data_IF_585456688799
#
_entry.id   IF_585456688799
#
_cell.length_a   1.000
_cell.length_b   1.000
_cell.length_c   1.000
_cell.angle_alpha   90.00
_cell.angle_beta   90.00
_cell.angle_gamma   90.00
#
_symmetry.space_group_name_H-M   'P 1'
#
loop_
_entity.id
_entity.type
_entity.pdbx_description
1 polymer ?
#
# COMPACT_ATOMS: atom_id res chain seq x y z
N UNK A 1 -1.72 -4.88 -7.64
CA UNK A 1 -2.46 -3.86 -7.33
C UNK A 1 -2.59 -3.98 -5.83
N UNK A 2 -2.85 -2.92 -5.60
CA UNK A 2 -3.36 -2.98 -3.93
C UNK A 2 -4.58 -1.93 -3.86
N UNK A 3 -6.08 -2.56 -3.24
CA UNK A 3 -7.21 -1.75 -2.73
C UNK A 3 -6.67 -1.56 -1.64
N UNK A 4 -7.22 -0.24 -1.05
CA UNK A 4 -7.09 0.33 0.17
C UNK A 4 -8.54 0.24 0.93
N UNK A 5 -8.53 -0.48 2.32
CA UNK A 5 -10.23 -0.78 2.62
C UNK A 5 -10.28 -0.48 3.80
N UNK A 6 -11.72 0.22 4.64
CA UNK A 6 -11.24 0.09 6.14
C UNK A 6 -11.49 -1.12 6.94
N UNK A 7 -10.31 -1.31 7.99
CA UNK A 7 -10.25 -2.48 8.49
C UNK A 7 -11.04 -3.33 8.82
N UNK A 8 -12.36 -2.95 9.53
CA UNK A 8 -13.78 -3.09 9.19
C UNK A 8 -14.54 -4.24 8.88
N UNK A 9 -13.89 -4.28 7.17
CA UNK A 9 -14.40 -4.34 6.09
C UNK A 9 -13.51 -5.81 5.70
N UNK A 10 -12.77 -6.04 6.50
CA UNK A 10 -11.45 -6.90 6.35
C UNK A 10 -12.13 -8.57 7.40
N UNK A 11 -12.32 -9.64 6.98
CA UNK A 11 -12.49 -10.72 7.45
C UNK A 11 -11.45 -11.63 7.74
N UNK A 12 -10.92 -12.32 8.45
CA UNK A 12 -9.99 -13.83 7.90
C UNK A 12 -10.63 -14.64 8.16
N UNK A 13 -11.22 -15.54 7.66
CA UNK A 13 -12.28 -16.49 7.65
C UNK A 13 -12.24 -18.09 7.50
N UNK A 14 -10.47 -17.99 6.90
CA UNK A 14 -10.06 -19.36 7.50
C UNK A 14 -8.53 -19.69 7.30
N UNK A 15 -8.11 -20.34 7.76
CA UNK A 15 -6.37 -20.49 8.29
C UNK A 15 -5.54 -19.45 8.73
N UNK A 16 -6.22 -18.68 9.62
CA UNK A 16 -5.74 -17.24 10.73
C UNK A 16 -4.38 -18.02 10.98
N UNK A 17 -4.40 -19.07 11.82
CA UNK A 17 -2.91 -19.38 12.16
C UNK A 17 -2.23 -19.63 11.37
N UNK A 18 -1.74 -19.46 9.73
CA UNK A 18 -1.00 -19.47 9.08
C UNK A 18 -0.39 -18.26 8.99
N UNK A 19 -1.09 -16.99 9.37
CA UNK A 19 -0.46 -16.25 9.06
C UNK A 19 0.34 -15.46 9.82
N UNK A 20 1.28 -14.53 9.70
CA UNK A 20 2.83 -13.95 10.17
C UNK A 20 2.41 -12.27 10.24
N UNK A 21 2.81 -12.09 11.20
CA UNK A 21 3.52 -10.37 10.58
C UNK A 21 4.80 -10.31 9.87
N UNK A 22 5.58 -10.09 8.71
CA UNK A 22 6.40 -9.87 8.39
C UNK A 22 7.61 -9.55 9.30
N UNK A 23 7.69 -8.16 9.68
CA UNK A 23 8.07 -7.14 10.52
C UNK A 23 7.34 -5.95 11.57
N UNK A 24 7.05 -6.64 12.62
CA UNK A 24 6.37 -5.77 13.74
C UNK A 24 6.87 -4.38 13.97
N UNK A 25 7.64 -4.06 13.58
CA UNK A 25 8.49 -2.82 13.78
C UNK A 25 8.18 -1.95 12.64
N UNK A 26 7.60 -2.36 11.28
CA UNK A 26 7.39 -1.88 9.94
C UNK A 26 5.72 -1.20 10.40
N UNK A 27 6.25 0.27 9.57
CA UNK A 27 5.09 1.50 9.88
C UNK A 27 3.36 0.35 9.29
N UNK A 28 3.54 -0.49 8.44
CA UNK A 28 3.24 -1.14 7.50
C UNK A 28 3.18 -2.79 8.10
N UNK A 29 2.31 -3.02 9.30
CA UNK A 29 2.20 -4.38 9.21
C UNK A 29 1.56 -5.40 7.99
N UNK A 30 2.70 -6.10 7.55
CA UNK A 30 2.30 -7.27 6.34
C UNK A 30 2.23 -8.67 7.28
N UNK A 31 1.09 -8.90 6.73
CA UNK A 31 0.57 -10.78 6.81
C UNK A 31 0.89 -10.97 5.69
N UNK A 32 1.46 -12.19 6.08
CA UNK A 32 1.89 -12.96 5.13
C UNK A 32 1.85 -14.66 5.43
N UNK A 33 1.82 -15.87 4.33
CA UNK A 33 1.29 -16.47 4.96
C UNK A 33 2.91 -17.08 5.49
N UNK A 34 2.78 -18.03 6.46
CA UNK A 34 4.45 -18.83 7.08
C UNK A 34 4.69 -19.54 6.12
N UNK A 35 3.87 -20.63 5.41
CA UNK A 35 3.82 -21.66 4.44
C UNK A 35 4.64 -20.93 3.33
N UNK A 36 3.96 -20.16 2.52
CA UNK A 36 4.73 -19.84 1.02
C UNK A 36 4.91 -18.60 1.03
N UNK A 37 5.12 -17.78 2.21
CA UNK A 37 5.56 -16.10 2.20
C UNK A 37 4.50 -15.41 0.94
N UNK A 38 3.59 -15.67 0.66
CA UNK A 38 2.37 -14.93 -0.34
C UNK A 38 2.22 -13.70 1.09
N UNK A 39 1.90 -12.33 0.42
CA UNK A 39 1.77 -11.19 1.13
C UNK A 39 0.15 -11.06 1.23
N UNK A 40 -0.41 -11.08 1.79
CA UNK A 40 -2.07 -11.04 1.59
C UNK A 40 -2.85 -9.61 2.03
N UNK A 41 -2.13 -8.81 3.41
CA UNK A 41 -2.81 -7.89 3.45
C UNK A 41 -1.48 -6.29 4.03
N UNK A 42 -2.02 -5.64 4.18
CA UNK A 42 -0.80 -4.95 5.01
C UNK A 42 -2.14 -3.92 6.05
N UNK A 43 -1.80 -3.72 6.88
CA UNK A 43 -1.99 -2.96 8.49
C UNK A 43 -1.75 -1.85 9.16
N UNK A 44 -1.91 -0.76 9.28
CA UNK A 44 -1.54 0.69 10.09
C UNK A 44 -2.37 -0.01 11.80
N UNK A 45 -1.31 -0.36 12.45
CA UNK A 45 -1.81 -0.75 13.64
C UNK A 45 -1.40 0.77 14.70
N UNK A 46 -0.83 1.75 14.41
CA UNK A 46 0.08 2.89 15.09
C UNK A 46 -1.36 4.02 15.10
N UNK A 47 -2.30 4.28 15.97
CA UNK A 47 -3.36 5.11 15.96
C UNK A 47 -3.18 6.49 15.59
N UNK A 48 -1.41 6.94 15.88
CA UNK A 48 -0.93 8.50 15.09
C UNK A 48 -0.92 8.62 13.78
N UNK A 49 -1.01 7.57 13.29
CA UNK A 49 -0.92 6.95 11.81
C UNK A 49 -1.68 7.64 11.08
N UNK A 50 -2.19 8.53 9.39
CA UNK A 50 -3.21 8.87 9.96
C UNK A 50 -4.12 8.02 8.53
N UNK A 51 -3.24 6.97 7.99
CA UNK A 51 -3.82 6.00 7.51
C UNK A 51 -4.15 4.85 8.98
N UNK A 52 -4.31 5.44 9.85
CA UNK A 52 -4.87 3.80 10.88
C UNK A 52 -6.13 3.70 10.89
N UNK A 53 -6.71 2.59 11.18
CA UNK A 53 -8.14 1.95 10.55
C UNK A 53 -8.29 1.41 9.06
N UNK A 54 -7.17 1.60 8.27
CA UNK A 54 -7.08 1.08 6.93
C UNK A 54 -6.34 0.31 6.22
N UNK A 55 -6.95 -1.19 5.65
CA UNK A 55 -6.32 -1.94 5.31
C UNK A 55 -5.78 -2.30 3.96
N UNK A 56 -4.71 -2.49 3.63
CA UNK A 56 -3.99 -2.67 2.03
C UNK A 56 -4.05 -4.02 1.16
N UNK A 57 -4.87 -4.31 0.62
CA UNK A 57 -5.61 -5.92 0.10
C UNK A 57 -4.92 -5.85 -0.93
N UNK A 58 -3.85 -7.09 -1.26
CA UNK A 58 -3.57 -7.42 -2.25
C UNK A 58 -4.56 -7.75 -3.40
N UNK A 59 -4.94 -7.05 -4.51
CA UNK A 59 -6.06 -7.76 -5.31
C UNK A 59 -6.10 -8.62 -6.15
N UNK A 60 -4.81 -8.77 -6.71
CA UNK A 60 -4.06 -9.95 -7.75
C UNK A 60 -4.63 -11.34 -7.07
N UNK A 61 -4.88 -11.61 -5.83
CA UNK A 61 -4.95 -13.07 -4.72
C UNK A 61 -6.68 -13.35 -4.88
N UNK A 62 -7.38 -12.67 -5.23
CA UNK A 62 -8.48 -12.86 -5.45
C UNK A 62 -8.61 -13.21 -6.18
N UNK A 63 -9.71 -14.48 -6.79
CA UNK A 63 -10.34 -15.08 -8.37
C UNK A 63 -11.38 -13.93 -8.57
N UNK A 64 -11.78 -13.47 -7.73
CA UNK A 64 -13.00 -12.68 -8.20
C UNK A 64 -12.77 -11.09 -8.84
N UNK A 65 -13.33 -10.97 -10.07
CA UNK A 65 -13.01 -9.27 -10.90
C UNK A 65 -13.60 -8.05 -10.21
N UNK A 66 -13.52 -7.12 -10.85
CA UNK A 66 -15.01 -6.33 -10.31
C UNK A 66 -14.04 -5.37 -9.85
N UNK A 67 -13.22 -5.14 -9.12
CA UNK A 67 -12.04 -4.20 -8.16
C UNK A 67 -12.12 -2.90 -9.69
N UNK A 68 -12.23 -1.74 -8.82
CA UNK A 68 -12.06 -0.67 -9.17
C UNK A 68 -10.93 -0.67 -9.97
N UNK A 69 -10.70 0.14 -11.57
CA UNK A 69 -9.37 0.50 -12.01
C UNK A 69 -8.30 1.01 -11.26
N UNK A 70 -6.83 1.10 -11.23
CA UNK A 70 -6.32 1.67 -10.32
C UNK A 70 -5.93 3.11 -10.49
N UNK A 71 -5.64 3.77 -9.25
CA UNK A 71 -6.03 5.67 -9.87
C UNK A 71 -4.57 6.33 -9.92
N UNK A 72 -3.67 5.40 -9.82
CA UNK A 72 -2.59 5.50 -9.70
C UNK A 72 -0.95 4.36 -9.25
N UNK A 73 0.05 4.87 -9.89
CA UNK A 73 1.30 4.32 -9.65
C UNK A 73 1.94 4.64 -8.38
N UNK A 74 2.13 4.02 -7.17
CA UNK A 74 3.20 4.75 -6.09
C UNK A 74 4.38 3.83 -5.59
N UNK A 75 5.52 4.95 -5.68
CA UNK A 75 6.83 4.19 -5.20
C UNK A 75 6.96 2.96 -6.47
N UNK A 76 7.09 3.97 -7.59
CA UNK A 76 7.52 2.89 -9.01
C UNK A 76 8.97 3.06 -8.95
N UNK A 77 9.46 3.52 -7.80
CA UNK A 77 10.99 3.15 -8.18
C UNK A 77 11.42 1.81 -7.43
N UNK A 78 10.85 1.87 -6.36
CA UNK A 78 10.68 0.53 -5.28
C UNK A 78 10.14 -0.92 -5.93
N UNK A 79 9.96 -1.04 -7.68
CA UNK A 79 10.53 -2.66 -8.47
C UNK A 79 11.93 -2.52 -8.71
N UNK A 80 12.84 -1.58 -8.55
CA UNK A 80 14.12 -1.49 -8.66
C UNK A 80 14.99 -2.37 -7.40
N UNK A 81 14.74 -2.82 -6.23
CA UNK A 81 14.59 -3.45 -5.25
C UNK A 81 14.48 -5.07 -4.89
N UNK A 82 13.11 -4.91 -6.15
CA UNK A 82 12.63 -6.59 -6.13
C UNK A 82 13.54 -7.15 -7.79
N UNK A 83 14.43 -6.36 -8.34
CA UNK A 83 15.30 -6.59 -9.15
C UNK A 83 15.02 -6.08 -10.47
N UNK A 84 14.76 -5.34 -10.78
CA UNK A 84 13.75 -4.65 -11.67
C UNK A 84 15.48 -3.78 -12.22
N UNK A 85 16.09 -3.72 -13.24
CA UNK A 85 17.46 -2.89 -13.46
C UNK A 85 17.03 -1.73 -14.11
N UNK A 86 17.92 -0.26 -13.07
CA UNK A 86 17.51 0.83 -13.43
C UNK A 86 17.48 1.51 -14.96
N UNK A 87 17.96 0.86 -15.54
CA UNK A 87 18.39 1.05 -17.25
C UNK A 87 16.57 0.76 -17.65
N UNK A 88 16.14 -0.21 -17.08
CA UNK A 88 14.50 -0.64 -17.57
C UNK A 88 13.52 0.48 -17.08
N UNK A 89 13.57 1.44 -16.12
CA UNK A 89 12.70 2.58 -15.42
C UNK A 89 12.15 3.46 -16.52
N UNK A 90 13.19 4.25 -17.31
CA UNK A 90 12.45 4.68 -18.56
C UNK A 90 11.05 4.02 -18.99
N UNK A 91 11.66 2.89 -20.07
CA UNK A 91 10.62 2.29 -20.23
C UNK A 91 8.92 1.77 -19.60
N UNK A 92 9.39 1.28 -18.28
CA UNK A 92 8.26 1.26 -17.15
C UNK A 92 7.82 2.57 -17.30
N UNK A 93 7.68 3.53 -17.07
CA UNK A 93 7.11 4.92 -16.80
C UNK A 93 6.80 5.31 -18.55
N UNK A 94 7.46 5.10 -19.38
CA UNK A 94 6.98 5.39 -20.34
C UNK A 94 5.25 4.14 -21.03
N UNK A 95 5.18 3.23 -20.13
CA UNK A 95 4.13 2.15 -20.22
C UNK A 95 2.92 2.95 -19.51
N UNK A 96 3.27 3.48 -18.10
CA UNK A 96 2.04 3.61 -17.01
C UNK A 96 1.41 5.13 -17.97
N UNK A 97 2.57 5.69 -18.67
CA UNK A 97 1.81 6.82 -19.54
C UNK A 97 1.06 7.21 -20.50
N UNK A 98 1.42 5.61 -21.32
CA UNK A 98 0.56 5.28 -22.20
C UNK A 98 -0.51 4.94 -21.78
N UNK A 99 -0.66 4.04 -20.70
CA UNK A 99 -2.04 3.69 -20.55
C UNK A 99 -3.22 4.43 -19.67
N UNK A 100 -2.53 5.73 -19.52
CA UNK A 100 -2.66 7.14 -18.71
C UNK A 100 -2.74 6.58 -17.21
N UNK A 101 -2.17 6.21 -16.75
CA UNK A 101 -1.82 5.98 -15.23
C UNK A 101 -1.05 6.89 -14.41
N UNK A 102 -1.14 7.78 -13.87
CA UNK A 102 -0.34 8.63 -12.98
C UNK A 102 0.85 7.83 -12.09
N UNK A 103 1.67 8.29 -12.37
CA UNK A 103 2.81 7.62 -11.16
C UNK A 103 3.74 8.60 -10.34
N UNK A 104 4.35 8.03 -9.40
CA UNK A 104 5.39 8.72 -8.50
C UNK A 104 5.65 8.13 -7.77
N UNK A 105 7.26 8.55 -7.58
CA UNK A 105 8.13 8.17 -6.25
C UNK A 105 7.46 8.20 -4.88
N UNK A 106 6.60 8.31 -4.63
CA UNK A 106 6.14 8.38 -3.38
C UNK A 106 4.51 8.30 -3.79
N UNK A 107 3.35 8.47 -2.69
CA UNK A 107 2.28 8.78 -2.64
C UNK A 107 1.97 10.03 -3.87
N UNK A 108 0.50 10.32 -4.00
CA UNK A 108 -0.12 10.99 -4.74
C UNK A 108 0.31 12.41 -4.40
N UNK A 109 0.22 13.71 -4.98
CA UNK A 109 0.54 14.78 -4.16
C UNK A 109 -0.52 15.13 -2.82
N UNK A 110 -1.80 15.09 -3.27
CA UNK A 110 -3.00 14.98 -2.24
C UNK A 110 -3.04 13.91 -1.45
N UNK A 111 -2.19 13.05 -1.24
CA UNK A 111 -2.03 12.12 0.20
C UNK A 111 -0.71 12.28 0.59
N UNK A 112 0.17 12.68 -0.14
CA UNK A 112 0.95 13.50 0.65
C UNK A 112 1.16 14.79 1.46
N UNK A 113 0.07 15.54 0.89
CA UNK A 113 -0.12 16.50 1.61
C UNK A 113 -0.99 16.38 2.54
N UNK A 114 -1.86 15.50 2.97
CA UNK A 114 -2.90 14.80 3.74
C UNK A 114 -1.91 14.09 5.25
N UNK A 115 -1.16 13.54 4.97
CA UNK A 115 0.05 12.86 5.61
C UNK A 115 1.10 13.69 6.35
N UNK A 116 1.14 15.44 5.33
CA UNK A 116 1.81 16.25 6.46
C UNK A 116 1.03 17.00 7.52
N UNK A 117 0.04 17.40 6.47
CA UNK A 117 -0.87 18.20 7.50
C UNK A 117 -1.02 17.54 8.92
N UNK A 118 -1.78 16.00 8.51
CA UNK A 118 -1.64 15.03 9.64
C UNK A 118 -0.77 15.19 10.54
N UNK A 119 0.95 15.26 10.34
CA UNK A 119 1.28 15.30 11.13
C UNK A 119 1.80 16.77 11.50
N UNK A 120 1.30 17.54 11.19
CA UNK A 120 1.60 18.80 11.47
C UNK A 120 0.77 19.30 12.94
N UNK A 121 -0.92 18.95 12.41
CA UNK A 121 -1.67 18.57 13.92
C UNK A 121 -1.49 18.08 15.09
N UNK A 122 -0.77 17.08 15.06
CA UNK A 122 0.12 16.38 15.96
C UNK A 122 0.94 16.85 16.43
N UNK A 123 1.90 17.76 15.98
CA UNK A 123 2.65 18.48 16.19
C UNK A 123 2.10 19.70 16.93
N UNK A 124 1.01 20.36 17.05
CA UNK A 124 0.49 21.28 17.04
C UNK A 124 0.90 22.61 16.11
N UNK A 125 1.42 22.21 15.04
CA UNK A 125 1.64 23.53 14.14
C UNK A 125 0.46 24.06 13.05
N UNK A 126 -0.30 22.82 13.19
CA UNK A 126 -1.47 23.37 12.27
C UNK A 126 -2.60 22.91 13.42
N UNK A 127 -3.83 24.04 13.57
CA UNK A 127 -4.95 23.91 13.96
C UNK A 127 -6.20 23.64 13.55
N UNK A 128 -6.31 23.56 12.34
CA UNK A 128 -7.21 23.57 11.26
C UNK A 128 -7.75 22.08 11.49
#
# INVERSE_FOLDING_TARGET
MVAVVPRDKVTVTANGAKLKIVDPAATIQRHACKACGVHMFGRIENPRHAFHGLDFIHTELSPDRGWQEPQFAAFVSSVIEGGTRPSDMAGIRARLGEIGLPYYDCLSPELMDALSAHAARLAGVLKE
#
